data_IF_651648201384
#
_entry.id   IF_651648201384
#
_cell.length_a   1.000
_cell.length_b   1.000
_cell.length_c   1.000
_cell.angle_alpha   90.00
_cell.angle_beta   90.00
_cell.angle_gamma   90.00
#
_symmetry.space_group_name_H-M   'P 1'
#
loop_
_entity.id
_entity.type
_entity.pdbx_description
1 polymer ?
#
# COMPACT_ATOMS: atom_id res chain seq x y z
N UNK A 1 5.56 25.44 -3.49
CA UNK A 1 4.12 25.41 -4.01
C UNK A 1 3.60 23.90 -3.50
N UNK A 2 2.71 23.92 -2.92
CA UNK A 2 2.03 22.37 -2.47
C UNK A 2 1.29 21.66 -3.27
N UNK A 3 1.21 20.76 -3.90
CA UNK A 3 0.33 19.45 -4.45
C UNK A 3 -1.12 19.53 -4.18
N UNK A 4 -1.33 18.83 -2.73
CA UNK A 4 -2.38 19.15 -1.95
C UNK A 4 -1.92 19.32 -0.39
N UNK A 5 -3.03 19.22 0.37
CA UNK A 5 -3.29 20.23 1.80
C UNK A 5 -2.63 19.45 3.06
N UNK A 6 -2.39 19.62 3.73
CA UNK A 6 -1.87 18.11 4.61
C UNK A 6 -3.30 17.68 5.34
N UNK A 7 -4.37 18.09 5.41
CA UNK A 7 -6.14 17.42 5.85
C UNK A 7 -6.31 16.25 4.56
N UNK A 8 -6.08 16.69 3.28
CA UNK A 8 -5.79 16.26 1.99
C UNK A 8 -5.09 14.59 1.98
N UNK A 9 -4.29 15.30 2.27
CA UNK A 9 -2.91 13.93 2.59
C UNK A 9 -3.44 12.77 3.38
N UNK A 10 -3.97 13.11 4.60
CA UNK A 10 -4.28 12.80 5.89
C UNK A 10 -5.50 11.76 5.43
N UNK A 11 -6.28 11.92 4.58
CA UNK A 11 -7.84 11.96 3.61
C UNK A 11 -7.57 10.79 2.92
N UNK A 12 -6.71 10.63 2.15
CA UNK A 12 -6.53 10.14 0.88
C UNK A 12 -5.66 8.44 1.85
N UNK A 13 -4.77 8.92 2.85
CA UNK A 13 -4.00 7.97 3.49
C UNK A 13 -5.08 7.00 4.24
N UNK A 14 -5.59 7.52 4.63
CA UNK A 14 -7.11 6.74 5.30
C UNK A 14 -7.76 5.55 4.36
N UNK A 15 -8.17 6.84 3.31
CA UNK A 15 -8.86 5.93 2.52
C UNK A 15 -8.11 4.66 1.99
N UNK A 16 -6.79 4.75 1.71
CA UNK A 16 -5.78 4.15 0.97
C UNK A 16 -5.66 3.07 2.18
N UNK A 17 -5.63 2.98 2.85
CA UNK A 17 -5.33 2.00 4.32
C UNK A 17 -6.65 1.01 4.33
N UNK A 18 -7.78 1.92 3.82
CA UNK A 18 -9.53 1.51 4.28
C UNK A 18 -9.69 0.68 3.02
N UNK A 19 -9.45 0.82 1.81
CA UNK A 19 -9.95 0.66 0.81
C UNK A 19 -8.89 0.23 -0.66
N UNK A 20 -7.82 0.49 -0.42
CA UNK A 20 -6.57 0.45 -0.96
C UNK A 20 -6.28 -0.89 -2.42
N UNK A 21 -7.17 -1.76 -1.51
CA UNK A 21 -6.43 -3.31 -2.01
C UNK A 21 -7.69 -4.02 -2.49
N UNK A 22 -9.03 -3.59 -2.95
CA UNK A 22 -10.33 -4.65 -3.59
C UNK A 22 -10.91 -5.19 -2.58
N UNK A 23 -10.90 -6.56 -2.06
CA UNK A 23 -11.56 -7.36 -1.08
C UNK A 23 -10.37 -7.54 0.27
N UNK A 24 -9.01 -7.35 -0.12
CA UNK A 24 -7.83 -7.28 0.57
C UNK A 24 -7.72 -6.52 1.49
N UNK A 25 -8.02 -5.14 1.33
CA UNK A 25 -7.72 -3.59 1.98
C UNK A 25 -7.40 -4.03 3.44
N UNK A 26 -8.56 -4.60 4.56
CA UNK A 26 -7.80 -5.62 6.24
C UNK A 26 -6.48 -6.37 6.21
N UNK A 27 -6.45 -7.21 5.13
CA UNK A 27 -5.44 -8.15 4.68
C UNK A 27 -4.14 -7.49 4.82
N UNK A 28 -3.72 -6.38 3.29
CA UNK A 28 -3.03 -5.42 3.01
C UNK A 28 -2.57 -5.30 4.31
N UNK A 29 -3.29 -4.16 5.32
CA UNK A 29 -3.17 -3.23 6.09
C UNK A 29 -2.69 -3.82 7.56
N UNK A 30 -2.77 -4.90 7.84
CA UNK A 30 -2.65 -6.29 8.58
C UNK A 30 -1.31 -6.91 8.31
N UNK A 31 -0.69 -7.42 6.97
CA UNK A 31 0.33 -7.39 6.87
C UNK A 31 1.35 -6.67 6.47
N UNK A 32 0.93 -5.34 5.77
CA UNK A 32 2.27 -4.80 5.66
C UNK A 32 1.77 -3.53 6.44
N UNK A 33 1.07 -2.91 7.01
CA UNK A 33 0.79 -1.70 7.68
C UNK A 33 1.49 -0.69 7.51
N UNK A 34 0.83 -0.27 6.03
CA UNK A 34 0.95 0.78 5.14
C UNK A 34 -0.43 1.37 4.53
N UNK A 35 -0.61 2.80 4.10
CA UNK A 35 -1.68 2.90 2.98
C UNK A 35 -1.28 2.99 1.57
N UNK A 36 -1.78 1.75 1.21
CA UNK A 36 -1.48 1.81 -0.32
C UNK A 36 -2.48 1.73 -1.61
N UNK A 37 -2.67 1.37 -2.61
CA UNK A 37 -3.32 1.23 -3.15
C UNK A 37 -2.73 0.45 -4.70
N UNK A 38 -3.55 -0.83 -4.78
CA UNK A 38 -3.05 -1.61 -5.85
C UNK A 38 -3.95 -1.78 -7.06
N UNK A 39 -3.38 -1.98 -8.42
CA UNK A 39 -4.11 -2.01 -9.65
C UNK A 39 -3.96 -2.94 -10.59
N UNK A 40 -5.04 -3.28 -11.22
CA UNK A 40 -5.15 -4.33 -12.25
C UNK A 40 -3.64 -5.26 -12.93
N UNK A 41 -3.02 -3.87 -13.74
CA UNK A 41 -1.94 -3.90 -14.27
C UNK A 41 -0.47 -4.38 -13.68
N UNK A 42 -0.83 -4.93 -12.23
CA UNK A 42 0.01 -5.25 -11.25
C UNK A 42 0.66 -4.31 -10.74
N UNK A 43 0.40 -2.81 -10.73
CA UNK A 43 1.20 -1.88 -10.03
C UNK A 43 0.57 -2.17 -8.17
N UNK A 44 1.51 -1.42 -7.33
CA UNK A 44 0.95 -1.53 -6.03
C UNK A 44 1.97 0.09 -5.74
N UNK A 45 1.04 1.03 -5.03
CA UNK A 45 1.86 2.07 -4.47
C UNK A 45 1.53 1.79 -2.70
N UNK A 46 2.63 2.28 -1.88
CA UNK A 46 2.54 2.32 -0.69
C UNK A 46 2.99 3.51 0.00
N UNK A 47 2.47 4.07 0.91
CA UNK A 47 2.99 5.31 1.83
C UNK A 47 3.19 4.76 3.33
N UNK A 48 4.23 5.48 3.58
CA UNK A 48 4.61 5.75 5.00
C UNK A 48 5.05 7.12 5.36
N UNK A 49 3.70 7.27 5.79
CA UNK A 49 3.57 8.82 6.00
C UNK A 49 5.12 9.39 6.56
N UNK A 50 5.72 10.42 6.19
CA UNK A 50 6.90 11.35 6.59
C UNK A 50 8.17 10.70 6.80
N UNK A 51 8.17 9.54 5.79
CA UNK A 51 8.98 8.42 5.99
C UNK A 51 9.67 8.41 4.50
N UNK A 52 8.71 7.68 3.14
CA UNK A 52 9.23 7.43 2.36
C UNK A 52 7.59 6.78 1.59
N UNK A 53 8.11 6.81 -0.05
CA UNK A 53 7.20 5.97 -0.71
C UNK A 53 7.41 4.87 -1.42
N UNK A 54 6.87 3.76 -1.64
CA UNK A 54 7.41 2.61 -2.19
C UNK A 54 6.25 1.91 -3.17
N UNK A 55 6.82 2.32 -4.31
CA UNK A 55 5.98 1.20 -5.67
C UNK A 55 6.68 0.23 -6.53
N UNK A 56 5.73 -0.95 -6.36
CA UNK A 56 6.50 -2.61 -6.82
C UNK A 56 5.01 -2.66 -7.88
N UNK A 57 5.91 -3.57 -8.93
CA UNK A 57 5.55 -4.05 -10.17
C UNK A 57 5.51 -5.27 -10.54
N UNK A 58 4.37 -6.23 -10.68
CA UNK A 58 4.87 -7.33 -10.92
C UNK A 58 3.22 -8.11 -11.96
N UNK A 59 3.37 -7.99 -13.17
CA UNK A 59 1.93 -8.66 -14.18
C UNK A 59 1.63 -9.75 -12.76
N UNK A 60 1.75 -10.46 -12.55
CA UNK A 60 0.96 -11.79 -11.89
C UNK A 60 0.34 -11.52 -11.14
N UNK A 61 -1.08 -11.60 -11.13
CA UNK A 61 -2.03 -11.20 -9.81
C UNK A 61 -2.02 -12.26 -9.19
N UNK A 62 -2.98 -11.89 -7.49
CA UNK A 62 -3.38 -13.69 -7.04
C UNK A 62 -4.90 -13.30 -7.17
N UNK A 63 -5.23 -14.38 -6.41
CA UNK A 63 -6.96 -14.47 -7.06
C UNK A 63 -7.74 -13.41 -6.10
N UNK A 64 -7.48 -12.17 -5.88
CA UNK A 64 -8.13 -11.26 -5.16
C UNK A 64 -7.95 -9.75 -6.22
N UNK A 65 -7.17 -9.61 -7.39
CA UNK A 65 -6.63 -9.21 -8.44
C UNK A 65 -5.18 -7.95 -8.16
N UNK A 66 -4.57 -8.37 -7.01
CA UNK A 66 -3.62 -7.97 -6.04
C UNK A 66 -2.66 -8.37 -6.98
N UNK A 67 -1.13 -7.91 -7.05
CA UNK A 67 -0.08 -8.20 -7.67
C UNK A 67 0.87 -9.40 -6.51
N UNK A 68 0.82 -10.62 -6.80
CA UNK A 68 1.25 -11.41 -6.30
C UNK A 68 2.58 -11.31 -5.71
N UNK A 69 3.43 -10.84 -6.28
CA UNK A 69 4.68 -10.86 -6.05
C UNK A 69 4.82 -9.30 -5.46
N UNK A 70 4.33 -8.68 -5.36
CA UNK A 70 4.24 -7.10 -5.50
C UNK A 70 3.49 -6.89 -3.62
N UNK A 71 2.63 -7.69 -3.20
CA UNK A 71 2.31 -8.17 -2.15
C UNK A 71 3.71 -8.40 -1.09
N UNK A 72 3.76 -9.52 -1.45
CA UNK A 72 4.70 -10.48 -0.93
C UNK A 72 5.69 -9.64 -1.03
N UNK A 73 6.18 -9.21 -1.57
CA UNK A 73 7.34 -8.20 -1.25
C UNK A 73 7.39 -7.30 -0.18
N UNK A 74 6.20 -6.04 -0.14
CA UNK A 74 5.73 -5.08 0.53
C UNK A 74 5.58 -5.86 2.10
N UNK A 75 5.10 -7.08 2.34
CA UNK A 75 5.10 -7.62 3.51
C UNK A 75 6.61 -7.54 4.30
N UNK A 76 7.39 -8.63 3.46
CA UNK A 76 8.63 -8.86 3.75
C UNK A 76 9.72 -7.72 3.82
N UNK A 77 9.32 -6.79 3.18
CA UNK A 77 9.72 -5.48 3.65
C UNK A 77 9.35 -4.69 4.69
N UNK A 78 8.69 -4.92 4.94
CA UNK A 78 8.13 -3.98 6.53
C UNK A 78 8.02 -4.47 7.35
N UNK A 79 8.39 -6.10 7.46
CA UNK A 79 8.65 -7.06 8.24
C UNK A 79 10.02 -6.77 8.95
N UNK A 80 11.12 -6.74 8.06
CA UNK A 80 12.22 -6.78 7.78
C UNK A 80 12.96 -5.18 8.41
N UNK A 81 12.56 -4.23 8.09
CA UNK A 81 12.85 -2.95 8.35
C UNK A 81 11.84 -2.66 9.55
N UNK A 82 10.65 -3.12 10.08
CA UNK A 82 10.25 -2.79 10.85
C UNK A 82 9.13 -1.37 10.76
N UNK A 83 9.12 -1.77 9.55
CA UNK A 83 8.48 -0.30 8.78
C UNK A 83 7.06 -0.18 8.50
N UNK A 84 5.79 -0.64 10.02
CA UNK A 84 4.56 -0.30 9.90
C UNK A 84 4.02 0.81 11.05
N UNK A 85 3.01 1.44 10.29
CA UNK A 85 2.73 2.68 10.77
C UNK A 85 1.55 1.93 12.29
N UNK A 86 1.29 0.90 12.17
CA UNK A 86 1.04 0.38 13.33
C UNK A 86 1.80 -0.48 14.67
#
# INVERSE_FOLDING_TARGET
>A
MSVITVPQAKRINAIMLTCGFYDESGEFAFRVGLPGKSGVGGGIVAVHPNKFCITVWSPKLNEKGNSYKGMLFLEKFTTKTASSIF
#
